data_IF_990422310405
#
_entry.id   IF_990422310405
#
_cell.length_a   1.000
_cell.length_b   1.000
_cell.length_c   1.000
_cell.angle_alpha   90.00
_cell.angle_beta   90.00
_cell.angle_gamma   90.00
#
_symmetry.space_group_name_H-M   'P 1'
#
loop_
_entity.id
_entity.type
_entity.pdbx_description
1 polymer ?
#
# COMPACT_ATOMS: atom_id res chain seq x y z
N UNK A 1 16.71 7.38 -25.17
CA UNK A 1 15.50 7.79 -24.99
C UNK A 1 14.26 6.72 -24.65
N UNK A 2 14.51 5.76 -25.72
CA UNK A 2 13.24 4.49 -25.41
C UNK A 2 13.65 3.83 -23.96
N UNK A 3 15.03 3.63 -23.94
CA UNK A 3 15.44 2.68 -22.58
C UNK A 3 15.04 3.56 -20.85
N UNK A 4 14.94 5.32 -21.35
CA UNK A 4 15.09 5.79 -20.07
C UNK A 4 13.48 5.58 -19.68
N UNK A 5 12.47 6.08 -20.62
CA UNK A 5 11.01 5.72 -20.31
C UNK A 5 10.62 4.30 -20.36
N UNK A 6 11.30 3.30 -20.54
CA UNK A 6 11.20 1.87 -19.93
C UNK A 6 11.37 1.89 -18.88
N UNK A 7 12.61 2.07 -18.00
CA UNK A 7 13.25 1.85 -16.53
C UNK A 7 12.31 2.87 -15.95
N UNK A 8 11.95 3.99 -16.55
CA UNK A 8 11.04 4.91 -15.68
C UNK A 8 9.24 4.22 -15.01
N UNK A 9 8.96 3.64 -16.53
CA UNK A 9 7.66 2.83 -15.94
C UNK A 9 7.58 1.86 -15.57
N UNK A 10 8.79 1.05 -15.33
CA UNK A 10 9.27 -0.18 -14.74
C UNK A 10 9.03 -0.10 -13.12
N UNK A 11 10.38 1.01 -12.59
CA UNK A 11 10.16 1.71 -11.57
C UNK A 11 8.59 2.04 -10.89
N UNK A 12 7.85 2.85 -11.76
CA UNK A 12 6.89 3.40 -11.26
C UNK A 12 5.92 2.42 -11.03
N UNK A 13 6.01 1.30 -11.81
CA UNK A 13 4.83 -0.03 -11.64
C UNK A 13 5.08 -1.23 -10.40
N UNK A 14 6.78 -0.92 -9.83
CA UNK A 14 7.23 -1.77 -8.97
C UNK A 14 6.66 -0.85 -7.77
N UNK A 15 6.88 0.29 -7.69
CA UNK A 15 6.41 1.07 -6.62
C UNK A 15 4.92 1.33 -6.34
N UNK A 16 3.95 1.33 -7.86
CA UNK A 16 2.66 0.93 -7.12
C UNK A 16 2.55 -0.36 -6.59
N UNK A 17 3.36 -1.53 -7.25
CA UNK A 17 2.75 -2.84 -6.13
C UNK A 17 3.34 -2.93 -5.05
N UNK A 18 4.07 -2.23 -5.10
CA UNK A 18 4.48 -2.17 -3.50
C UNK A 18 3.23 -1.34 -2.54
N UNK A 19 2.84 -0.76 -2.86
CA UNK A 19 1.71 0.40 -2.08
C UNK A 19 0.54 -0.12 -2.38
N UNK A 20 0.43 -1.20 -3.29
CA UNK A 20 -1.17 -2.21 -3.25
C UNK A 20 -0.64 -3.11 -2.18
N UNK A 21 0.52 -3.74 -2.27
CA UNK A 21 0.45 -5.10 -1.24
C UNK A 21 0.69 -4.56 0.45
N UNK A 22 1.16 -3.47 0.85
CA UNK A 22 1.32 -2.85 1.91
C UNK A 22 -0.45 -2.28 2.36
N UNK A 23 -0.90 -1.91 1.72
CA UNK A 23 -2.25 -1.62 1.71
C UNK A 23 -3.13 -3.28 1.98
N UNK A 24 -2.90 -4.11 1.20
CA UNK A 24 -3.88 -5.39 1.23
C UNK A 24 -3.57 -6.08 2.53
N UNK A 25 -1.62 -5.41 2.80
CA UNK A 25 -1.64 -5.86 4.32
C UNK A 25 -2.17 -5.36 5.90
N UNK A 26 -2.31 -4.25 5.36
CA UNK A 26 -3.32 -3.07 6.47
C UNK A 26 -4.42 -3.75 6.64
N UNK A 27 -5.26 -3.86 5.23
CA UNK A 27 -6.69 -4.41 5.39
C UNK A 27 -6.93 -5.81 5.79
N UNK A 28 -6.07 -7.04 6.05
CA UNK A 28 -5.73 -8.12 6.26
C UNK A 28 -5.72 -8.20 7.59
N UNK A 29 -4.61 -6.83 8.08
CA UNK A 29 -4.90 -6.48 9.66
C UNK A 29 -5.93 -6.34 10.56
N UNK A 30 -6.30 -5.06 9.76
CA UNK A 30 -7.36 -4.12 10.33
C UNK A 30 -8.78 -5.56 10.38
N UNK A 31 -8.78 -6.53 9.37
CA UNK A 31 -9.76 -7.41 9.30
C UNK A 31 -9.68 -8.75 10.89
N UNK A 32 -8.47 -8.79 11.04
CA UNK A 32 -8.31 -9.63 12.05
C UNK A 32 -8.63 -8.88 13.39
N UNK A 33 -8.20 -7.64 13.39
CA UNK A 33 -8.70 -6.56 14.49
C UNK A 33 -10.35 -6.62 14.67
N UNK A 34 -10.76 -6.42 13.96
CA UNK A 34 -12.52 -6.36 13.77
C UNK A 34 -13.02 -7.56 14.37
N UNK A 35 -11.93 -8.57 13.66
CA UNK A 35 -12.96 -10.49 14.12
C UNK A 35 -12.43 -10.19 15.69
N UNK A 36 -10.94 -9.85 16.26
CA UNK A 36 -11.30 -10.12 17.58
C UNK A 36 -12.34 -9.19 18.75
N UNK A 37 -12.17 -7.75 18.19
CA UNK A 37 -13.49 -6.94 18.61
C UNK A 37 -14.55 -7.77 18.43
N UNK A 38 -15.00 -8.12 17.40
CA UNK A 38 -16.44 -9.10 17.60
C UNK A 38 -16.56 -10.13 18.56
N UNK A 39 -15.30 -10.87 18.60
CA UNK A 39 -15.41 -11.91 19.57
C UNK A 39 -15.21 -11.50 20.98
N UNK A 40 -15.16 -10.55 21.08
CA UNK A 40 -15.01 -9.32 22.24
C UNK A 40 -16.47 -9.34 23.04
N UNK A 41 -17.27 -8.70 21.72
CA UNK A 41 -18.59 -8.40 22.20
C UNK A 41 -19.45 -9.53 21.97
N UNK A 42 -18.92 -10.82 21.38
CA UNK A 42 -19.97 -12.02 21.39
C UNK A 42 -19.98 -12.75 22.81
N UNK A 43 -18.59 -12.49 23.84
CA UNK A 43 -18.33 -13.36 24.64
C UNK A 43 -18.56 -12.50 26.00
N UNK A 44 -19.03 -11.01 25.73
CA UNK A 44 -19.55 -10.08 27.03
C UNK A 44 -20.94 -10.72 26.67
N UNK A 45 -21.75 -10.70 25.61
CA UNK A 45 -23.44 -11.03 25.86
C UNK A 45 -24.17 -12.40 26.40
N UNK A 46 -22.38 -13.43 25.76
CA UNK A 46 -23.14 -14.52 26.08
C UNK A 46 -22.64 -15.19 27.57
N UNK A 47 -21.81 -14.38 28.18
CA UNK A 47 -20.82 -14.95 29.39
C UNK A 47 -22.31 -14.30 30.66
N UNK A 48 -22.36 -15.28 31.48
CA UNK A 48 -23.37 -15.52 32.50
C UNK A 48 -23.09 -15.77 33.89
N UNK A 49 -23.50 -15.22 34.61
CA UNK A 49 -23.01 -15.78 36.13
C UNK A 49 -22.37 -17.02 36.45
N UNK A 50 -23.48 -17.95 35.52
CA UNK A 50 -23.21 -19.77 35.96
C UNK A 50 -21.77 -20.45 34.96
N UNK A 51 -21.54 -19.36 34.39
CA UNK A 51 -19.82 -20.13 33.10
C UNK A 51 -18.86 -20.54 34.16
N UNK A 52 -18.75 -21.56 34.06
CA UNK A 52 -17.68 -22.37 34.47
C UNK A 52 -16.26 -21.50 34.34
N UNK A 53 -16.17 -21.09 32.74
CA UNK A 53 -15.01 -20.15 32.70
C UNK A 53 -14.23 -19.40 33.49
N UNK A 54 -15.87 -18.28 33.67
CA UNK A 54 -15.82 -17.37 35.05
C UNK A 54 -15.38 -17.80 36.43
N UNK A 55 -15.86 -18.83 36.72
CA UNK A 55 -15.75 -19.15 38.05
C UNK A 55 -14.21 -19.38 38.10
N UNK A 56 -13.81 -19.98 37.02
CA UNK A 56 -12.53 -20.38 37.80
C UNK A 56 -11.39 -19.62 36.72
N UNK A 57 -11.42 -17.99 36.16
CA UNK A 57 -10.43 -17.24 36.30
C UNK A 57 -10.09 -17.29 34.66
N UNK A 58 -10.53 -18.28 33.94
CA UNK A 58 -10.36 -18.21 32.59
C UNK A 58 -10.54 -17.35 31.64
N UNK A 59 -11.48 -16.32 31.90
CA UNK A 59 -12.14 -15.51 31.25
C UNK A 59 -11.25 -14.30 31.54
N UNK A 60 -10.41 -14.35 32.47
CA UNK A 60 -9.59 -12.75 32.74
C UNK A 60 -7.93 -13.23 31.83
N UNK A 61 -7.61 -14.36 31.71
CA UNK A 61 -6.27 -14.71 30.86
C UNK A 61 -6.67 -14.66 29.74
N UNK A 62 -8.09 -14.78 29.30
CA UNK A 62 -8.48 -14.62 27.58
C UNK A 62 -8.75 -13.30 27.16
N UNK A 63 -8.98 -12.47 28.01
CA UNK A 63 -9.52 -11.29 28.19
C UNK A 63 -7.82 -10.22 28.35
N UNK A 64 -7.05 -11.01 28.75
CA UNK A 64 -5.35 -10.15 29.00
C UNK A 64 -4.71 -10.91 27.79
N UNK A 65 -5.05 -11.81 27.22
CA UNK A 65 -4.55 -12.27 25.55
C UNK A 65 -5.12 -11.62 24.51
N UNK A 66 -6.40 -11.46 24.84
CA UNK A 66 -7.19 -10.62 23.82
C UNK A 66 -6.78 -8.71 23.98
N UNK A 67 -6.47 -8.45 25.06
CA UNK A 67 -5.91 -7.36 25.14
C UNK A 67 -4.28 -6.94 24.62
N UNK A 68 -3.92 -8.07 24.71
CA UNK A 68 -2.36 -8.27 24.15
C UNK A 68 -2.45 -8.35 22.63
N UNK A 69 -2.71 -9.06 22.08
CA UNK A 69 -3.09 -9.49 20.41
C UNK A 69 -3.49 -8.02 19.98
N UNK A 70 -4.60 -7.52 20.61
CA UNK A 70 -5.06 -6.11 20.03
C UNK A 70 -4.01 -5.33 19.88
N UNK A 71 -3.34 -4.84 20.83
CA UNK A 71 -2.35 -3.89 21.06
C UNK A 71 -1.38 -4.21 20.39
N UNK A 72 -1.13 -5.80 19.72
CA UNK A 72 0.16 -5.62 18.88
C UNK A 72 -0.66 -5.72 17.33
N UNK A 73 -1.46 -5.93 17.17
CA UNK A 73 -2.51 -5.85 15.53
C UNK A 73 -2.18 -4.01 15.34
N UNK A 74 -2.75 -3.54 16.66
CA UNK A 74 -3.01 -1.88 16.21
C UNK A 74 -1.02 -1.52 16.22
N UNK A 75 -0.27 -1.94 16.60
CA UNK A 75 1.50 -1.80 15.97
C UNK A 75 1.23 -2.22 15.22
N UNK A 76 1.25 -3.18 14.72
CA UNK A 76 1.71 -3.68 13.33
C UNK A 76 0.60 -2.87 12.22
N UNK A 77 -0.82 -2.26 12.34
CA UNK A 77 -1.67 -1.56 11.55
C UNK A 77 -0.32 0.23 11.56
N UNK A 78 0.10 0.93 11.96
CA UNK A 78 0.53 1.48 12.35
C UNK A 78 2.08 1.68 11.68
N UNK A 79 2.27 -0.09 11.91
CA UNK A 79 3.94 0.46 11.48
C UNK A 79 3.80 -0.02 9.67
N UNK A 80 2.41 -0.62 9.36
CA UNK A 80 2.27 -0.93 7.56
C UNK A 80 2.07 0.68 7.19
N UNK A 81 1.11 1.87 7.80
CA UNK A 81 0.73 2.46 7.55
C UNK A 81 1.81 3.80 7.46
N UNK A 82 2.76 3.80 8.35
CA UNK A 82 4.30 4.36 8.25
C UNK A 82 4.86 4.17 7.14
N UNK A 83 4.69 2.48 6.18
CA UNK A 83 5.62 1.90 5.21
C UNK A 83 4.84 1.93 4.04
N UNK A 84 3.38 2.50 4.33
CA UNK A 84 2.59 2.91 2.83
C UNK A 84 2.88 4.25 2.06
N UNK A 85 3.01 5.23 3.69
CA UNK A 85 3.10 6.71 3.27
C UNK A 85 4.56 6.75 2.77
N UNK A 86 5.54 6.46 3.42
CA UNK A 86 6.68 6.44 2.38
C UNK A 86 6.51 5.64 1.33
N UNK A 87 5.85 4.54 0.67
CA UNK A 87 6.22 3.84 -0.44
C UNK A 87 5.25 5.16 -1.61
N UNK A 88 4.08 5.55 -0.65
CA UNK A 88 3.10 6.61 -1.73
C UNK A 88 4.34 7.97 -1.87
N UNK A 89 4.99 8.40 -1.47
CA UNK A 89 6.16 9.35 -1.71
C UNK A 89 7.61 8.92 -2.71
N UNK A 90 7.78 7.49 -2.63
CA UNK A 90 8.38 7.03 -3.27
C UNK A 90 7.55 6.72 -5.03
N UNK A 91 6.56 6.08 -4.71
CA UNK A 91 5.64 6.07 -6.14
C UNK A 91 5.55 7.76 -6.92
N UNK A 92 5.20 8.46 -6.15
CA UNK A 92 5.03 10.03 -6.59
C UNK A 92 6.33 10.46 -7.09
N UNK A 93 7.38 10.38 -6.83
CA UNK A 93 8.89 10.29 -7.13
C UNK A 93 9.28 9.48 -8.85
N UNK A 94 8.45 8.21 -8.55
CA UNK A 94 8.83 7.58 -9.85
C UNK A 94 7.67 7.95 -10.81
N UNK A 95 6.58 7.97 -10.56
CA UNK A 95 5.52 8.35 -11.30
C UNK A 95 6.24 9.73 -11.58
N UNK A 96 6.43 10.80 -11.75
CA UNK A 96 7.38 12.33 -11.98
C UNK A 96 8.49 11.97 -12.78
N UNK A 97 9.06 10.97 -12.24
CA UNK A 97 10.03 10.87 -13.94
C UNK A 97 9.70 9.89 -14.74
N UNK A 98 8.69 9.06 -14.69
CA UNK A 98 7.71 8.63 -16.06
C UNK A 98 7.23 9.84 -16.72
N UNK A 99 6.59 10.49 -16.23
CA UNK A 99 5.76 11.65 -16.60
C UNK A 99 7.18 12.73 -17.69
N UNK A 100 7.97 13.15 -17.03
CA UNK A 100 9.36 13.86 -17.53
C UNK A 100 10.19 12.75 -18.33
N UNK A 101 9.78 11.48 -18.64
CA UNK A 101 10.43 10.58 -19.86
C UNK A 101 9.73 10.82 -20.94
N UNK A 102 8.34 10.58 -20.53
CA UNK A 102 7.08 10.68 -21.28
C UNK A 102 7.42 12.09 -22.47
N UNK A 103 7.73 13.68 -21.51
CA UNK A 103 7.58 14.28 -21.93
C UNK A 103 8.62 15.08 -23.03
N UNK A 104 9.98 14.56 -22.55
CA UNK A 104 11.00 14.73 -23.36
C UNK A 104 11.13 13.92 -24.36
N UNK A 105 10.39 12.51 -24.47
CA UNK A 105 10.05 11.63 -25.55
C UNK A 105 9.04 12.16 -26.90
N UNK A 106 8.44 12.75 -26.50
CA UNK A 106 7.31 13.79 -27.09
C UNK A 106 8.20 15.35 -27.53
N UNK A 107 8.85 15.50 -27.05
CA UNK A 107 9.84 16.34 -27.21
C UNK A 107 11.33 16.40 -28.38
N UNK A 108 11.15 15.17 -28.10
CA UNK A 108 12.18 14.53 -29.72
C UNK A 108 11.79 14.05 -30.21
N UNK A 109 10.75 13.51 -30.27
CA UNK A 109 10.18 13.06 -31.51
C UNK A 109 9.21 14.55 -32.63
N UNK A 110 9.18 15.19 -32.15
CA UNK A 110 8.47 16.57 -32.63
C UNK A 110 9.74 17.39 -33.28
N UNK A 111 10.96 17.28 -32.69
CA UNK A 111 11.86 17.80 -33.34
C UNK A 111 12.44 17.07 -34.30
N UNK A 112 12.49 15.88 -33.92
CA UNK A 112 13.08 14.73 -35.58
C UNK A 112 12.26 15.18 -36.54
N UNK A 113 11.21 14.82 -36.47
CA UNK A 113 9.97 15.32 -37.35
C UNK A 113 10.09 16.77 -37.70
N UNK A 114 10.22 17.79 -37.27
CA UNK A 114 10.68 19.21 -38.07
C UNK A 114 12.23 19.09 -38.47
N UNK A 115 12.75 18.40 -37.89
CA UNK A 115 14.50 18.55 -39.08
C UNK A 115 14.09 17.48 -40.59
N UNK A 116 12.97 16.66 -40.61
CA UNK A 116 12.86 15.70 -41.69
C UNK A 116 11.89 16.29 -42.25
N UNK A 117 11.09 17.44 -42.17
CA UNK A 117 10.43 18.55 -42.95
C UNK A 117 11.01 19.22 -43.48
N UNK A 118 11.90 19.86 -42.77
CA UNK A 118 13.58 20.76 -43.24
C UNK A 118 14.22 20.28 -44.12
N UNK A 119 14.64 19.05 -44.15
CA UNK A 119 15.55 18.33 -45.45
C UNK A 119 14.53 18.25 -46.54
N UNK A 120 13.61 17.89 -46.43
CA UNK A 120 12.76 17.46 -47.64
C UNK A 120 12.34 18.71 -48.24
N UNK A 121 12.52 19.80 -47.81
CA UNK A 121 12.13 21.67 -48.53
C UNK A 121 13.14 21.68 -49.54
N UNK A 122 14.76 20.84 -48.44
CA UNK A 122 15.33 21.58 -49.17
C UNK A 122 16.63 20.72 -50.84
N UNK A 123 15.22 19.36 -50.55
CA UNK A 123 16.12 18.83 -51.70
C UNK A 123 15.03 18.58 -52.45
N UNK A 124 13.75 19.10 -52.39
CA UNK A 124 12.93 19.21 -53.73
C UNK A 124 12.90 20.50 -54.30
#
# INVERSE_FOLDING_TARGET
>A
MRDLGRLAALLEARDRSRLAALKAREDERQAQLQALEAARADRARTATAKDAARRVGADLRWERWLAGRTEALRREILALRIEAEAARAALARSWGRRDAAEFLARQEARARQAARLRRLEREG
#
